data_IF_095340769970
#
_entry.id   IF_095340769970
#
_cell.length_a   1.000
_cell.length_b   1.000
_cell.length_c   1.000
_cell.angle_alpha   90.00
_cell.angle_beta   90.00
_cell.angle_gamma   90.00
#
_symmetry.space_group_name_H-M   'P 1'
#
loop_
_entity.id
_entity.type
_entity.pdbx_description
1 polymer ?
#
# COMPACT_ATOMS: atom_id res chain seq x y z
N UNK A 1 2.84 10.53 13.96
CA UNK A 1 3.08 10.51 12.58
C UNK A 1 1.55 9.36 12.96
N UNK A 2 -0.21 10.11 12.44
CA UNK A 2 -1.43 9.29 13.00
C UNK A 2 -1.56 9.37 10.80
N UNK A 3 -2.42 7.87 11.18
CA UNK A 3 -2.98 7.68 9.84
C UNK A 3 -4.38 8.17 9.83
N UNK A 4 -5.24 8.34 8.80
CA UNK A 4 -6.61 9.38 8.85
C UNK A 4 -7.14 8.04 8.03
N UNK A 5 -8.13 7.38 7.88
CA UNK A 5 -8.90 6.67 7.41
C UNK A 5 -10.15 7.68 6.66
N UNK A 6 -10.64 6.82 5.78
CA UNK A 6 -11.78 7.40 5.03
C UNK A 6 -13.11 7.26 5.52
N UNK A 7 -13.10 7.03 6.52
CA UNK A 7 -14.45 7.14 7.67
C UNK A 7 -13.62 8.49 8.58
N UNK A 8 -12.70 9.28 8.41
CA UNK A 8 -12.60 10.12 9.32
C UNK A 8 -12.30 9.65 10.70
N UNK A 9 -11.56 8.28 10.68
CA UNK A 9 -10.85 7.56 11.83
C UNK A 9 -9.59 7.92 11.80
N UNK A 10 -8.79 8.24 13.27
CA UNK A 10 -7.40 8.63 13.40
C UNK A 10 -7.09 7.73 14.36
N UNK A 11 -6.18 6.74 13.97
CA UNK A 11 -5.34 6.05 14.06
C UNK A 11 -4.00 6.44 14.64
N UNK A 12 -3.32 6.14 15.56
CA UNK A 12 -2.36 6.98 15.67
C UNK A 12 -0.91 5.70 15.69
N UNK A 13 -0.05 6.07 14.52
CA UNK A 13 0.97 4.70 14.39
C UNK A 13 1.56 4.27 15.85
N UNK A 14 1.26 2.79 16.22
CA UNK A 14 2.59 2.63 17.58
C UNK A 14 3.74 2.24 16.90
N UNK A 15 3.89 2.06 15.57
CA UNK A 15 5.41 1.43 15.38
C UNK A 15 5.58 1.16 13.40
N UNK A 16 6.76 1.22 13.47
CA UNK A 16 7.13 0.95 12.13
C UNK A 16 7.97 -0.35 11.57
N UNK A 17 7.57 -1.39 10.66
CA UNK A 17 8.08 -2.32 10.53
C UNK A 17 8.76 -2.72 9.27
N UNK A 18 10.45 -2.21 9.55
CA UNK A 18 11.37 -2.24 8.22
C UNK A 18 11.83 -3.76 7.30
N UNK A 19 11.43 -3.41 6.34
CA UNK A 19 12.05 -4.45 5.11
C UNK A 19 10.84 -5.58 5.34
N UNK A 20 9.85 -5.17 5.41
CA UNK A 20 8.48 -6.33 5.30
C UNK A 20 8.15 -6.92 4.10
N UNK A 21 8.92 -8.41 4.05
CA UNK A 21 8.49 -8.90 2.67
C UNK A 21 6.95 -8.96 2.59
N UNK A 22 6.53 -8.18 1.03
CA UNK A 22 4.99 -8.32 0.48
C UNK A 22 5.09 -9.15 -0.73
N UNK A 23 5.13 -10.18 -0.49
CA UNK A 23 4.57 -11.08 -1.85
C UNK A 23 3.30 -11.00 -3.04
N UNK A 24 3.36 -10.28 -4.00
CA UNK A 24 2.44 -10.55 -4.84
C UNK A 24 2.77 -11.32 -6.26
N UNK A 25 1.95 -12.16 -6.34
CA UNK A 25 2.35 -13.24 -7.15
C UNK A 25 3.71 -13.75 -7.52
N UNK A 26 4.67 -13.64 -8.41
CA UNK A 26 5.81 -13.92 -8.53
C UNK A 26 6.72 -12.82 -8.03
N UNK A 27 6.59 -11.98 -7.22
CA UNK A 27 7.64 -10.60 -7.49
C UNK A 27 7.15 -10.36 -6.02
N UNK A 28 8.30 -10.44 -4.85
CA UNK A 28 8.63 -10.00 -3.66
C UNK A 28 9.40 -8.43 -3.49
N UNK A 29 8.42 -7.86 -2.99
CA UNK A 29 8.46 -6.53 -2.35
C UNK A 29 8.96 -6.14 -0.82
N UNK A 30 10.39 -5.17 -0.50
CA UNK A 30 10.31 -5.26 0.66
C UNK A 30 10.28 -3.38 1.39
N UNK A 31 9.24 -3.55 1.35
CA UNK A 31 8.20 -2.64 2.06
C UNK A 31 8.48 -1.98 3.57
N UNK A 32 8.37 -0.37 3.52
CA UNK A 32 8.36 0.38 5.25
C UNK A 32 6.84 0.23 5.98
N UNK A 33 6.31 -0.87 6.17
CA UNK A 33 5.07 -0.54 6.66
C UNK A 33 4.94 0.21 8.43
N UNK A 34 3.83 1.04 8.45
CA UNK A 34 3.29 1.76 9.54
C UNK A 34 2.37 0.66 10.17
N UNK A 35 2.43 0.64 11.47
CA UNK A 35 1.78 -0.54 12.26
C UNK A 35 0.78 0.74 13.11
N UNK A 36 -0.53 0.14 13.10
CA UNK A 36 -1.83 0.77 13.76
C UNK A 36 -2.54 -0.20 14.60
N UNK A 37 -3.38 0.42 16.02
CA UNK A 37 -4.21 -0.63 16.26
C UNK A 37 -4.90 -1.40 15.90
N UNK A 38 -5.48 -0.53 15.13
CA UNK A 38 -7.13 -0.88 14.96
C UNK A 38 -7.00 0.02 13.35
N UNK A 39 -6.97 -0.64 11.69
CA UNK A 39 -7.04 -0.82 10.79
C UNK A 39 -8.55 -1.13 10.31
N UNK A 40 -9.40 -0.40 9.49
CA UNK A 40 -10.60 -0.97 8.63
C UNK A 40 -10.24 -2.18 7.80
N UNK A 41 -9.16 -2.32 7.06
CA UNK A 41 -8.57 -3.05 6.21
C UNK A 41 -7.13 -3.80 6.79
N UNK A 42 -6.92 -5.05 6.48
CA UNK A 42 -5.22 -5.75 6.55
C UNK A 42 -3.84 -5.31 6.65
N UNK A 43 -4.03 -4.31 5.50
CA UNK A 43 -3.24 -4.10 4.40
C UNK A 43 -3.62 -2.75 3.74
N UNK A 44 -3.32 -1.63 3.68
CA UNK A 44 -3.39 -0.43 3.15
C UNK A 44 -1.91 0.05 2.29
N UNK A 45 -1.80 -0.19 1.03
CA UNK A 45 -0.83 0.40 0.21
C UNK A 45 -1.29 1.84 -0.44
N UNK A 46 0.32 2.51 0.29
CA UNK A 46 -0.19 4.45 -0.16
C UNK A 46 0.77 4.52 -1.50
N UNK A 47 1.05 5.60 -1.49
CA UNK A 47 1.68 6.12 -2.55
C UNK A 47 3.06 5.61 -2.76
N UNK A 48 3.90 5.38 -1.28
CA UNK A 48 5.34 5.16 -1.70
C UNK A 48 5.07 3.60 -2.18
N UNK A 49 4.47 2.44 -1.88
CA UNK A 49 4.27 1.52 -2.56
C UNK A 49 4.44 1.51 -3.72
N UNK A 50 3.48 2.34 -4.46
CA UNK A 50 3.41 2.39 -5.63
C UNK A 50 4.59 2.98 -6.39
N UNK A 51 5.32 4.25 -6.16
CA UNK A 51 6.39 4.65 -6.36
C UNK A 51 7.38 3.84 -6.58
N UNK A 52 7.79 2.56 -5.59
CA UNK A 52 8.29 1.43 -5.62
C UNK A 52 8.28 0.39 -6.77
N UNK A 53 7.06 0.11 -7.01
CA UNK A 53 6.45 -0.76 -7.32
C UNK A 53 6.56 -0.53 -9.20
N UNK A 54 7.10 1.12 -10.15
CA UNK A 54 6.72 1.43 -11.12
C UNK A 54 5.33 1.18 -11.89
N UNK A 55 4.15 1.64 -10.81
CA UNK A 55 3.14 1.18 -10.39
C UNK A 55 2.67 1.84 -11.64
N UNK A 56 2.03 1.51 -12.75
CA UNK A 56 0.74 2.11 -13.84
C UNK A 56 -0.44 2.12 -13.39
N UNK A 57 -1.35 3.19 -13.83
CA UNK A 57 -3.11 2.97 -13.13
C UNK A 57 -3.72 3.31 -14.06
N UNK A 58 -4.08 2.45 -15.16
CA UNK A 58 -4.73 2.97 -16.05
C UNK A 58 -6.25 2.71 -16.51
N UNK A 59 -7.11 3.98 -15.98
CA UNK A 59 -8.79 3.99 -15.96
C UNK A 59 -9.24 3.78 -17.03
N UNK A 60 -10.29 3.42 -17.08
CA UNK A 60 -11.04 3.14 -18.50
C UNK A 60 -12.48 3.78 -18.19
N UNK A 61 -12.77 3.71 -19.50
CA UNK A 61 -14.20 4.75 -19.80
C UNK A 61 -15.19 3.91 -19.27
N UNK A 62 -15.28 2.67 -19.21
CA UNK A 62 -16.08 1.97 -18.30
C UNK A 62 -16.50 1.96 -16.98
N UNK A 63 -15.35 2.83 -16.55
CA UNK A 63 -15.49 2.69 -15.06
C UNK A 63 -14.27 1.74 -14.22
N UNK A 64 -13.91 1.03 -15.08
CA UNK A 64 -12.61 -0.11 -14.68
C UNK A 64 -11.40 1.10 -14.63
N UNK A 65 -10.89 0.24 -13.30
CA UNK A 65 -9.04 0.27 -13.29
C UNK A 65 -8.62 -0.79 -13.46
N UNK A 66 -6.89 -0.62 -14.17
CA UNK A 66 -6.68 -1.75 -14.06
C UNK A 66 -4.95 -1.13 -13.59
N UNK A 67 -4.68 -2.35 -12.42
CA UNK A 67 -3.32 -1.74 -12.18
C UNK A 67 -2.34 -2.60 -12.45
N UNK A 68 -1.09 -1.93 -13.07
CA UNK A 68 0.23 -2.64 -13.29
C UNK A 68 0.93 -2.16 -12.50
N UNK A 69 1.28 -3.52 -12.07
CA UNK A 69 2.48 -3.67 -10.95
C UNK A 69 3.65 -4.32 -11.40
N UNK A 70 4.97 -3.76 -11.77
CA UNK A 70 6.73 -4.26 -12.13
C UNK A 70 7.34 -4.32 -11.29
N UNK A 71 7.93 -5.95 -11.46
CA UNK A 71 9.49 -5.68 -10.58
C UNK A 71 10.37 -4.58 -11.27
N UNK A 72 11.12 -3.48 -10.39
CA UNK A 72 12.23 -2.70 -10.75
C UNK A 72 12.83 -3.64 -10.67
N UNK A 73 13.45 -4.70 -9.86
CA UNK A 73 14.44 -5.43 -9.79
C UNK A 73 14.23 -6.46 -10.35
#
# INVERSE_FOLDING_TARGET
>A
MSMETADQSINKTIGKLKNLPLQIGSITFYVQAQVVSKSPVPLLLGMPFFALSGCSKDFHTDGDMTITITNPN
#
